data_IF_915500409913
#
_entry.id   IF_915500409913
#
_cell.length_a   1.000
_cell.length_b   1.000
_cell.length_c   1.000
_cell.angle_alpha   90.00
_cell.angle_beta   90.00
_cell.angle_gamma   90.00
#
_symmetry.space_group_name_H-M   'P 1'
#
loop_
_entity.id
_entity.type
_entity.pdbx_description
1 polymer ?
#
# COMPACT_ATOMS: atom_id res chain seq x y z
N UNK A 1 28.77 19.61 1.14
CA UNK A 1 27.49 20.33 1.12
C UNK A 1 26.88 18.85 0.41
N UNK A 2 24.94 18.90 1.01
CA UNK A 2 24.65 17.46 0.24
C UNK A 2 24.48 17.53 -0.97
N UNK A 3 24.68 16.53 -1.55
CA UNK A 3 24.15 16.22 -3.06
C UNK A 3 22.93 16.13 -3.20
N UNK A 4 22.04 15.75 -2.41
CA UNK A 4 20.55 16.04 -2.59
C UNK A 4 19.77 17.08 -1.50
N UNK A 5 18.94 17.42 -1.84
CA UNK A 5 18.02 18.05 -0.87
C UNK A 5 17.04 17.38 -0.37
N UNK A 6 16.71 16.29 -0.82
CA UNK A 6 15.48 15.24 0.09
C UNK A 6 15.58 13.69 -0.40
N UNK A 7 16.10 12.83 0.77
CA UNK A 7 16.17 11.27 0.28
C UNK A 7 14.52 10.77 0.64
N UNK A 8 14.33 9.90 -0.18
CA UNK A 8 13.10 8.94 0.13
C UNK A 8 13.22 7.82 0.37
N UNK A 9 12.72 7.10 0.85
CA UNK A 9 13.23 5.60 1.54
C UNK A 9 12.06 4.67 1.10
N UNK A 10 12.57 4.34 -0.38
CA UNK A 10 11.38 3.41 -0.53
C UNK A 10 10.50 3.75 -2.19
N UNK A 11 10.37 2.37 -2.99
CA UNK A 11 10.47 3.26 -4.69
C UNK A 11 9.09 2.72 -4.67
N UNK A 12 8.28 2.61 -3.73
CA UNK A 12 6.70 2.52 -3.79
C UNK A 12 5.74 3.58 -4.30
N UNK A 13 4.31 3.58 -4.78
CA UNK A 13 3.23 4.44 -5.14
C UNK A 13 4.08 5.64 -3.98
N UNK A 14 4.09 5.63 -2.70
CA UNK A 14 3.97 6.56 -1.80
C UNK A 14 4.97 7.37 -2.15
N UNK A 15 6.51 6.41 -1.83
CA UNK A 15 7.43 7.25 -2.40
C UNK A 15 7.88 7.96 -3.65
N UNK A 16 7.74 7.06 -4.86
CA UNK A 16 7.71 8.22 -6.22
C UNK A 16 6.80 9.02 -6.33
N UNK A 17 5.33 8.92 -6.00
CA UNK A 17 5.02 10.31 -6.11
C UNK A 17 5.23 11.62 -5.12
N UNK A 18 5.42 10.93 -4.16
CA UNK A 18 6.28 12.25 -3.48
C UNK A 18 7.88 12.57 -3.62
N UNK A 19 8.20 11.57 -4.49
CA UNK A 19 10.07 12.19 -5.54
C UNK A 19 9.52 13.17 -6.92
N UNK A 20 8.44 12.46 -7.32
CA UNK A 20 8.22 13.48 -8.75
C UNK A 20 7.64 15.04 -7.98
N UNK A 21 6.45 15.02 -7.17
CA UNK A 21 6.25 16.19 -6.72
C UNK A 21 7.34 17.02 -6.01
N UNK A 22 8.44 16.63 -5.49
CA UNK A 22 9.42 17.55 -5.56
C UNK A 22 10.63 17.84 -6.00
N UNK A 23 10.74 16.87 -7.02
CA UNK A 23 11.51 17.28 -8.10
C UNK A 23 11.40 18.28 -9.04
N UNK A 24 10.26 18.40 -9.13
CA UNK A 24 10.27 20.40 -9.36
C UNK A 24 10.69 21.20 -9.21
N UNK A 25 11.35 21.32 -8.19
CA UNK A 25 12.49 22.47 -7.27
C UNK A 25 13.54 21.41 -6.37
N UNK A 26 13.39 20.28 -6.21
CA UNK A 26 14.45 19.85 -5.66
C UNK A 26 15.48 18.15 -5.85
N UNK A 27 16.32 18.25 -5.39
CA UNK A 27 17.57 17.43 -6.11
C UNK A 27 17.08 15.67 -4.86
N UNK A 28 16.03 15.04 -5.49
CA UNK A 28 15.66 13.53 -4.56
C UNK A 28 16.73 12.72 -5.32
N UNK A 29 16.83 11.78 -3.61
CA UNK A 29 17.36 10.86 -4.12
C UNK A 29 16.65 9.65 -3.14
N UNK A 30 16.18 8.70 -4.25
CA UNK A 30 15.16 7.08 -4.18
C UNK A 30 15.78 6.37 -3.59
N UNK A 31 16.31 5.45 -2.20
CA UNK A 31 16.56 4.89 -2.09
C UNK A 31 15.43 3.26 -1.50
N UNK A 32 16.12 1.96 -2.29
CA UNK A 32 14.87 1.03 -2.45
C UNK A 32 15.88 -0.62 -2.10
N UNK A 33 15.46 -0.93 -1.24
CA UNK A 33 15.80 -2.28 -0.76
C UNK A 33 15.14 -3.44 -1.82
N UNK A 34 16.61 -4.08 -2.32
CA UNK A 34 16.20 -4.61 -3.25
C UNK A 34 16.02 -3.92 -5.01
N UNK A 35 15.03 -4.50 -5.53
CA UNK A 35 14.81 -4.06 -6.83
C UNK A 35 14.08 -2.30 -6.62
N UNK A 36 13.58 -1.48 -7.67
CA UNK A 36 12.94 -0.39 -7.59
C UNK A 36 10.99 -1.10 -7.44
N UNK A 37 10.91 -2.33 -8.33
CA UNK A 37 9.54 -3.00 -7.97
C UNK A 37 8.99 -4.25 -7.21
N UNK A 38 10.58 -4.13 -5.97
CA UNK A 38 10.16 -5.45 -5.07
C UNK A 38 9.19 -4.98 -4.16
N UNK A 39 8.47 -3.76 -4.14
CA UNK A 39 7.66 -3.20 -3.05
C UNK A 39 6.06 -3.82 -3.60
N UNK A 40 5.03 -3.27 -2.65
CA UNK A 40 3.82 -3.95 -2.57
C UNK A 40 3.20 -3.01 -3.22
N UNK A 41 3.43 -2.17 -4.01
CA UNK A 41 2.87 -1.78 -5.18
C UNK A 41 2.56 -2.14 -6.27
N UNK A 42 3.97 -2.51 -6.49
CA UNK A 42 3.93 -3.83 -8.00
C UNK A 42 2.62 -4.77 -8.14
N UNK A 43 2.48 -5.58 -6.60
CA UNK A 43 1.65 -6.62 -6.26
C UNK A 43 0.44 -6.50 -6.19
N UNK A 44 -0.07 -5.58 -6.18
CA UNK A 44 -1.55 -5.10 -5.51
C UNK A 44 -2.24 -5.20 -6.64
N UNK A 45 -3.23 -6.14 -7.01
CA UNK A 45 -4.22 -6.86 -8.20
C UNK A 45 -5.58 -6.31 -8.04
N UNK A 46 -5.76 -5.41 -6.91
CA UNK A 46 -6.80 -4.23 -7.03
C UNK A 46 -6.72 -3.21 -7.11
N UNK A 47 -8.04 -2.57 -7.49
CA UNK A 47 -7.98 -1.04 -7.70
C UNK A 47 -7.99 0.22 -7.22
N UNK A 48 -7.94 1.33 -7.39
CA UNK A 48 -8.23 2.52 -6.37
C UNK A 48 -9.34 3.06 -6.16
N UNK A 49 -9.96 3.35 -5.12
CA UNK A 49 -11.07 4.21 -5.04
C UNK A 49 -11.46 5.11 -5.22
N UNK A 50 -12.12 6.12 -6.23
CA UNK A 50 -12.66 7.55 -6.04
C UNK A 50 -13.64 7.37 -6.33
N UNK A 51 -14.71 8.76 -6.28
CA UNK A 51 -16.01 8.99 -6.33
C UNK A 51 -15.81 10.03 -7.78
N UNK A 52 -15.96 9.62 -9.05
CA UNK A 52 -16.05 9.37 -10.13
C UNK A 52 -17.28 9.71 -11.10
N UNK A 53 -17.88 8.91 -10.61
CA UNK A 53 -19.64 8.62 -11.26
C UNK A 53 -20.54 9.75 -10.49
N UNK A 54 -21.64 10.05 -11.58
CA UNK A 54 -22.32 10.83 -11.13
C UNK A 54 -23.66 10.45 -10.07
N UNK A 55 -23.31 9.21 -10.35
CA UNK A 55 -24.50 8.20 -9.11
C UNK A 55 -23.74 8.01 -7.77
N UNK A 56 -22.58 8.69 -7.56
CA UNK A 56 -21.77 8.66 -5.88
C UNK A 56 -21.70 9.78 -5.81
N UNK A 57 -21.43 9.70 -4.51
CA UNK A 57 -20.95 11.15 -3.47
C UNK A 57 -19.61 10.81 -2.74
N UNK A 58 -19.19 11.75 -2.47
CA UNK A 58 -17.81 11.86 -1.19
C UNK A 58 -18.56 11.54 0.04
N UNK A 59 -19.69 11.95 0.28
CA UNK A 59 -20.20 11.24 1.73
C UNK A 59 -20.78 10.04 1.53
N UNK A 60 -21.50 9.25 0.67
CA UNK A 60 -21.00 7.57 0.46
C UNK A 60 -19.85 7.06 0.65
N UNK A 61 -18.77 7.63 0.28
CA UNK A 61 -17.22 7.01 0.09
C UNK A 61 -16.59 7.39 1.66
N UNK A 62 -17.65 8.20 2.00
CA UNK A 62 -16.70 8.69 3.63
C UNK A 62 -17.69 7.91 4.75
N UNK A 63 -18.93 7.43 4.14
CA UNK A 63 -19.58 6.64 5.19
C UNK A 63 -19.00 5.58 5.47
N UNK A 64 -19.23 4.57 3.82
CA UNK A 64 -18.54 3.54 3.62
C UNK A 64 -16.98 3.12 4.67
N UNK A 65 -15.90 4.05 4.50
CA UNK A 65 -14.99 4.23 4.49
C UNK A 65 -14.93 4.55 6.71
N UNK A 66 -15.71 4.79 6.95
CA UNK A 66 -15.79 5.26 8.43
C UNK A 66 -16.49 3.65 9.18
N UNK A 67 -17.66 3.38 8.21
CA UNK A 67 -18.12 2.01 8.79
C UNK A 67 -17.40 0.59 8.74
N UNK A 68 -16.04 0.88 7.57
CA UNK A 68 -15.39 -0.30 7.58
C UNK A 68 -14.18 -0.27 8.91
N UNK A 69 -13.46 0.89 8.89
CA UNK A 69 -12.58 1.38 9.83
C UNK A 69 -13.48 1.20 11.35
N UNK A 70 -14.64 1.32 12.01
CA UNK A 70 -14.65 0.09 12.92
C UNK A 70 -14.31 1.60 14.47
N UNK A 71 -14.44 2.30 13.96
CA UNK A 71 -14.38 3.65 14.68
C UNK A 71 -12.65 3.92 15.13
N UNK A 72 -12.20 3.20 14.32
CA UNK A 72 -10.41 3.80 13.94
C UNK A 72 -9.92 4.86 13.93
N UNK A 73 -10.74 5.45 12.61
CA UNK A 73 -10.87 6.68 11.71
C UNK A 73 -10.76 7.98 12.18
N UNK A 74 -10.19 8.84 11.76
CA UNK A 74 -10.29 10.18 12.11
C UNK A 74 -11.09 10.52 10.76
N UNK A 75 -12.32 11.37 11.00
CA UNK A 75 -13.41 11.97 9.87
C UNK A 75 -12.33 12.66 8.71
N UNK A 76 -11.71 13.82 9.62
CA UNK A 76 -11.03 15.27 8.81
C UNK A 76 -10.22 13.91 7.48
N UNK A 77 -9.63 13.43 8.34
CA UNK A 77 -8.40 12.10 7.33
C UNK A 77 -9.35 11.75 6.00
N UNK A 78 -10.32 11.18 7.07
CA UNK A 78 -11.23 10.06 5.90
C UNK A 78 -11.55 11.28 4.46
N UNK A 79 -12.74 12.69 5.31
CA UNK A 79 -12.84 13.25 3.96
C UNK A 79 -11.90 13.82 3.24
N UNK A 80 -10.53 14.48 3.69
CA UNK A 80 -9.27 14.81 2.97
C UNK A 80 -8.51 13.64 2.09
N UNK A 81 -8.68 12.70 2.41
CA UNK A 81 -8.21 11.12 1.26
C UNK A 81 -9.38 11.38 0.23
N UNK A 82 -10.64 11.26 0.48
CA UNK A 82 -11.64 10.91 -0.35
C UNK A 82 -12.11 12.01 -1.55
N UNK A 83 -11.76 13.49 -0.69
CA UNK A 83 -12.30 14.27 -1.60
C UNK A 83 -11.15 14.75 -2.44
N UNK A 84 -9.82 14.44 -2.04
CA UNK A 84 -8.68 14.54 -2.92
C UNK A 84 -8.40 13.62 -3.81
N UNK A 85 -9.23 12.39 -3.84
CA UNK A 85 -8.84 11.26 -4.82
C UNK A 85 -9.25 11.20 -5.80
N UNK A 86 -10.38 11.94 -6.62
CA UNK A 86 -10.42 12.34 -8.43
C UNK A 86 -9.05 12.80 -8.51
N UNK A 87 -8.40 13.67 -8.17
CA UNK A 87 -7.17 14.95 -8.68
C UNK A 87 -6.07 13.57 -8.56
N UNK A 88 -6.05 12.53 -7.77
CA UNK A 88 -4.90 11.38 -7.58
C UNK A 88 -5.32 10.62 -8.74
N UNK A 89 -6.63 10.29 -9.25
CA UNK A 89 -6.26 9.30 -10.31
C UNK A 89 -6.25 10.25 -11.70
N UNK A 90 -6.54 11.15 -11.97
CA UNK A 90 -6.51 12.32 -13.15
C UNK A 90 -4.56 12.23 -13.09
N UNK A 91 -4.12 12.76 -12.02
CA UNK A 91 -2.92 12.45 -11.84
C UNK A 91 -1.84 11.55 -12.69
N UNK A 92 -2.47 10.29 -12.27
CA UNK A 92 -2.04 9.23 -12.21
C UNK A 92 -2.53 8.55 -13.88
N UNK A 93 -3.39 9.24 -14.67
CA UNK A 93 -3.57 9.41 -15.92
C UNK A 93 -2.21 9.72 -16.93
N UNK A 94 -2.48 11.55 -16.14
CA UNK A 94 -1.71 12.18 -17.01
C UNK A 94 -0.27 11.70 -16.70
N UNK A 95 -0.16 10.70 -16.00
CA UNK A 95 1.25 10.24 -16.22
C UNK A 95 1.20 8.98 -16.83
N UNK A 96 0.49 8.10 -17.28
CA UNK A 96 0.23 6.95 -18.37
C UNK A 96 -0.18 6.22 -17.62
N UNK A 97 -0.60 5.84 -16.60
CA UNK A 97 -1.11 4.32 -16.25
C UNK A 97 -2.34 4.64 -17.39
N UNK A 98 -2.84 3.32 -18.07
CA UNK A 98 -3.78 3.00 -18.25
C UNK A 98 -4.67 1.76 -18.18
N UNK A 99 -5.78 2.89 -17.12
CA UNK A 99 -7.16 2.71 -16.55
C UNK A 99 -8.02 2.03 -17.49
N UNK A 100 -8.36 1.07 -17.34
CA UNK A 100 -9.62 0.10 -17.75
C UNK A 100 -10.97 1.18 -18.50
N UNK A 101 -11.30 1.38 -19.56
CA UNK A 101 -12.22 2.28 -20.25
C UNK A 101 -13.63 1.16 -20.74
N UNK A 102 -15.09 2.27 -20.56
CA UNK A 102 -15.92 2.34 -21.18
C UNK A 102 -16.10 3.17 -22.08
N UNK A 103 -15.93 2.94 -23.47
CA UNK A 103 -15.98 4.07 -24.46
C UNK A 103 -14.64 5.20 -23.68
N UNK A 104 -15.61 6.72 -23.53
CA UNK A 104 -14.58 7.29 -23.31
C UNK A 104 -14.39 7.66 -21.61
N UNK A 105 -15.29 6.44 -20.95
CA UNK A 105 -15.01 7.02 -19.45
C UNK A 105 -14.12 6.08 -18.51
N UNK A 106 -14.08 6.38 -17.41
CA UNK A 106 -13.15 5.28 -17.17
C UNK A 106 -14.20 3.77 -16.63
N UNK A 107 -13.85 2.84 -16.37
CA UNK A 107 -14.52 1.83 -16.09
C UNK A 107 -14.26 1.33 -15.00
N UNK A 108 -15.34 1.44 -13.66
CA UNK A 108 -15.58 1.05 -12.41
C UNK A 108 -16.33 0.08 -12.00
N UNK A 109 -15.46 -0.96 -11.08
CA UNK A 109 -15.54 -1.73 -10.32
C UNK A 109 -16.37 -1.98 -8.91
N UNK A 110 -16.78 -2.50 -8.39
CA UNK A 110 -16.95 -2.52 -7.01
C UNK A 110 -16.19 -3.90 -5.95
N UNK A 111 -15.56 -3.03 -4.93
CA UNK A 111 -14.98 -4.17 -3.90
C UNK A 111 -15.86 -4.24 -3.08
N UNK A 112 -15.61 -5.21 -1.72
CA UNK A 112 -16.27 -5.39 -0.45
C UNK A 112 -16.29 -4.21 0.35
N UNK A 113 -17.30 -3.98 1.16
CA UNK A 113 -17.30 -2.71 1.95
C UNK A 113 -17.94 -1.52 1.01
N UNK A 114 -17.85 -1.38 -0.38
CA UNK A 114 -18.06 -0.27 -0.87
C UNK A 114 -19.62 -0.53 -1.31
N UNK A 115 -20.49 0.49 -0.88
CA UNK A 115 -21.83 1.03 -1.92
C UNK A 115 -22.06 1.35 -2.89
N UNK A 116 -20.86 1.66 -3.43
CA UNK A 116 -21.39 2.38 -5.39
C UNK A 116 -20.07 1.35 -5.84
N UNK A 117 -19.92 1.50 -7.10
CA UNK A 117 -19.05 1.19 -7.87
C UNK A 117 -18.21 2.54 -8.47
N UNK A 118 -16.72 2.19 -7.60
CA UNK A 118 -15.49 3.73 -7.62
C UNK A 118 -14.36 2.85 -7.70
N UNK A 119 -14.25 1.81 -8.15
CA UNK A 119 -13.14 1.35 -7.77
C UNK A 119 -12.47 1.43 -9.27
N UNK A 120 -11.59 2.44 -9.89
CA UNK A 120 -10.67 2.09 -11.44
C UNK A 120 -9.56 1.31 -10.98
N UNK A 121 -9.09 0.94 -12.13
CA UNK A 121 -8.79 -0.15 -12.16
C UNK A 121 -7.46 -0.60 -13.52
N UNK A 122 -6.60 -1.58 -13.76
CA UNK A 122 -6.04 -2.24 -14.93
C UNK A 122 -5.58 -3.75 -14.45
N UNK A 123 -7.16 -4.26 -15.57
CA UNK A 123 -7.55 -5.40 -15.11
C UNK A 123 -7.12 -6.13 -13.59
N UNK A 124 -6.58 -6.87 -13.42
CA UNK A 124 -6.10 -7.74 -12.26
C UNK A 124 -4.25 -7.08 -12.00
N UNK A 125 -3.86 -5.77 -12.45
CA UNK A 125 -2.84 -5.26 -12.20
C UNK A 125 -2.39 -3.99 -11.92
N UNK A 126 -3.38 -3.70 -11.26
CA UNK A 126 -3.81 -1.93 -11.11
C UNK A 126 -2.11 -1.66 -10.62
N UNK A 127 -2.07 -2.05 -9.44
CA UNK A 127 -0.92 -1.96 -8.76
C UNK A 127 0.78 -1.94 -9.66
N UNK A 128 1.06 -2.52 -10.71
CA UNK A 128 1.92 -3.05 -11.52
C UNK A 128 2.11 -1.55 -12.58
N UNK A 129 0.74 -1.20 -12.94
CA UNK A 129 0.58 -0.31 -13.91
C UNK A 129 0.79 1.34 -13.50
N UNK A 130 0.17 1.18 -12.33
CA UNK A 130 1.13 2.94 -11.52
C UNK A 130 2.33 2.46 -10.96
N UNK A 131 2.86 1.07 -10.92
CA UNK A 131 4.21 1.37 -10.54
C UNK A 131 5.54 1.57 -11.68
N UNK A 132 4.73 1.13 -12.86
CA UNK A 132 5.88 0.78 -13.79
C UNK A 132 5.46 2.81 -14.62
N UNK A 133 4.44 3.31 -14.66
CA UNK A 133 4.16 4.42 -14.74
C UNK A 133 5.05 5.41 -14.12
N UNK A 134 4.99 5.40 -12.40
CA UNK A 134 5.62 6.34 -11.33
C UNK A 134 7.15 6.25 -12.00
N UNK A 135 7.51 4.57 -11.88
CA UNK A 135 9.33 4.41 -12.40
C UNK A 135 9.58 5.41 -13.82
N UNK A 136 9.13 5.13 -14.61
CA UNK A 136 9.05 5.91 -15.98
C UNK A 136 9.23 7.17 -15.56
N UNK A 137 8.31 8.09 -15.40
CA UNK A 137 8.53 9.26 -15.04
C UNK A 137 9.74 9.72 -13.97
N UNK A 138 10.17 8.74 -12.94
CA UNK A 138 11.35 9.55 -11.91
C UNK A 138 12.22 8.80 -12.92
N UNK A 139 11.75 7.90 -14.12
CA UNK A 139 13.59 7.97 -14.54
C UNK A 139 14.06 8.88 -15.12
N UNK A 140 12.85 9.38 -16.38
CA UNK A 140 12.76 10.29 -16.99
C UNK A 140 13.03 11.81 -16.54
N UNK A 141 13.24 12.20 -15.10
CA UNK A 141 13.17 13.41 -14.19
C UNK A 141 14.80 13.19 -13.85
N UNK A 142 15.20 14.50 -14.42
CA UNK A 142 16.70 14.30 -14.01
C UNK A 142 17.37 14.94 -12.62
N UNK A 143 16.12 15.84 -11.78
CA UNK A 143 16.71 15.67 -10.73
C UNK A 143 16.08 14.33 -9.86
N UNK A 144 15.69 13.52 -10.12
CA UNK A 144 15.67 12.04 -9.28
C UNK A 144 16.77 11.24 -9.59
N UNK A 145 17.44 11.09 -8.37
CA UNK A 145 18.66 9.47 -8.70
C UNK A 145 17.76 8.68 -8.04
N UNK A 146 17.66 7.38 -8.69
CA UNK A 146 17.50 6.13 -8.18
C UNK A 146 17.97 5.07 -7.93
N UNK A 147 18.33 4.41 -6.55
CA UNK A 147 19.11 3.56 -5.67
C UNK A 147 18.55 2.06 -5.55
N UNK A 148 18.73 0.64 -6.37
CA UNK A 148 18.29 -0.34 -6.02
C UNK A 148 19.28 -0.80 -4.87
N UNK A 149 18.92 -2.06 -4.06
CA UNK A 149 19.50 -2.55 -3.54
C UNK A 149 20.23 -2.33 -2.30
N UNK A 150 19.94 -1.34 -1.91
CA UNK A 150 20.27 -0.11 -0.61
C UNK A 150 19.36 -0.36 0.61
N UNK A 151 19.53 -1.65 1.33
CA UNK A 151 18.64 -1.57 2.74
C UNK A 151 19.23 -0.42 3.56
N UNK A 152 18.33 0.39 4.22
CA UNK A 152 18.48 1.31 5.02
C UNK A 152 18.52 0.31 6.52
N UNK A 153 19.62 0.64 7.33
CA UNK A 153 19.63 0.01 8.57
C UNK A 153 18.82 0.94 9.82
N UNK A 154 19.66 2.25 9.61
CA UNK A 154 19.08 3.52 10.43
C UNK A 154 19.21 4.63 10.46
N UNK A 155 18.76 5.63 10.77
CA UNK A 155 18.33 7.27 10.81
C UNK A 155 20.12 7.55 11.14
N UNK A 156 20.23 8.63 10.34
CA UNK A 156 21.74 9.48 10.72
C UNK A 156 20.93 10.82 11.87
N UNK A 157 21.44 10.82 12.84
CA UNK A 157 20.61 11.56 13.87
C UNK A 157 21.88 12.31 14.82
N UNK A 158 21.17 13.50 15.19
CA UNK A 158 22.14 14.51 16.06
C UNK A 158 22.62 13.92 17.06
N UNK A 159 21.65 12.65 17.72
CA UNK A 159 21.76 12.11 19.09
C UNK A 159 21.73 10.50 18.94
N UNK A 160 22.58 10.41 17.67
CA UNK A 160 23.26 8.93 17.80
C UNK A 160 23.62 8.40 18.86
N UNK A 161 23.24 7.19 19.17
CA UNK A 161 23.46 6.64 20.17
C UNK A 161 23.10 6.69 21.68
N UNK A 162 22.25 8.21 21.99
CA UNK A 162 21.20 8.47 22.96
C UNK A 162 20.47 7.67 23.36
N UNK A 163 19.56 8.02 24.48
CA UNK A 163 18.02 7.54 24.58
C UNK A 163 17.15 8.77 24.19
N UNK A 164 16.42 8.69 22.81
CA UNK A 164 15.77 9.54 22.08
C UNK A 164 14.78 10.05 23.13
N UNK A 165 14.81 11.61 23.19
CA UNK A 165 13.75 12.56 23.56
C UNK A 165 12.65 13.32 23.15
N UNK A 166 12.58 13.07 21.44
CA UNK A 166 11.67 13.13 21.02
C UNK A 166 12.36 14.60 20.07
N UNK A 167 12.91 15.22 20.34
CA UNK A 167 13.51 16.37 19.72
C UNK A 167 14.79 16.51 19.05
N UNK A 168 15.33 15.03 18.40
CA UNK A 168 16.34 15.39 17.05
C UNK A 168 16.05 15.65 15.58
N UNK A 169 17.59 16.21 15.00
CA UNK A 169 17.38 15.74 13.54
C UNK A 169 17.80 14.84 12.77
N UNK A 170 16.89 14.13 11.79
CA UNK A 170 17.25 13.28 10.85
C UNK A 170 18.21 13.86 9.60
N UNK A 171 19.66 13.28 9.51
CA UNK A 171 20.39 14.21 8.41
C UNK A 171 20.96 13.13 7.31
N UNK A 172 19.68 11.77 7.62
CA UNK A 172 19.79 11.15 6.25
C UNK A 172 19.64 9.48 6.84
N UNK A 173 20.59 8.50 6.52
CA UNK A 173 20.71 7.61 6.59
C UNK A 173 21.61 6.28 6.55
N UNK A 174 22.44 5.17 7.15
CA UNK A 174 22.98 4.37 7.18
C UNK A 174 21.96 3.22 6.16
N UNK A 175 23.04 3.07 5.27
CA UNK A 175 22.16 1.84 4.48
C UNK A 175 23.34 0.45 3.58
N UNK A 176 22.93 -0.66 3.93
CA UNK A 176 23.95 -1.81 3.54
C UNK A 176 23.74 -1.80 2.06
N UNK A 177 24.92 -1.48 1.34
CA UNK A 177 24.46 -2.51 -0.21
C UNK A 177 24.92 -3.48 -0.64
N UNK A 178 23.71 -4.25 -0.66
CA UNK A 178 23.07 -5.48 -0.68
C UNK A 178 24.43 -6.05 -2.05
N UNK A 179 24.92 -5.51 -2.66
CA UNK A 179 25.99 -6.14 -3.55
C UNK A 179 27.44 -6.03 -3.26
N UNK A 180 27.94 -4.88 -2.31
CA UNK A 180 29.75 -4.59 -2.13
C UNK A 180 29.45 -5.34 -0.38
N UNK A 181 28.53 -5.62 0.28
CA UNK A 181 28.27 -5.59 1.51
C UNK A 181 28.95 -4.37 2.73
N UNK A 182 28.90 -2.98 1.93
CA UNK A 182 29.38 -2.10 2.48
C UNK A 182 28.01 -1.15 2.96
N UNK A 183 28.86 -0.61 4.45
CA UNK A 183 27.54 0.50 4.37
C UNK A 183 28.13 1.85 4.75
N UNK A 184 26.85 2.53 3.28
CA UNK A 184 26.92 3.56 2.53
C UNK A 184 26.12 4.35 3.67
N UNK A 185 26.63 6.16 3.53
CA UNK A 185 26.08 7.23 4.67
C UNK A 185 25.26 7.77 3.15
N UNK A 186 23.93 8.13 3.16
CA UNK A 186 22.86 9.07 2.33
C UNK A 186 22.73 10.04 3.47
N UNK A 187 23.47 11.28 2.87
CA UNK A 187 22.43 12.20 3.58
C UNK A 187 22.43 13.39 2.62
N UNK A 188 20.60 14.06 3.43
CA UNK A 188 20.07 15.38 3.00
C UNK A 188 19.63 15.80 3.87
N UNK A 189 18.95 17.30 3.61
CA UNK A 189 18.65 18.16 4.32
C UNK A 189 17.06 17.84 4.82
N UNK A 190 16.13 16.73 4.23
CA UNK A 190 15.14 15.94 4.52
C UNK A 190 14.85 14.73 3.93
N UNK A 191 14.67 13.90 4.90
CA UNK A 191 13.96 12.49 4.46
C UNK A 191 12.91 12.06 5.04
N UNK A 192 11.84 11.53 3.60
CA UNK A 192 11.00 10.75 3.58
C UNK A 192 11.10 9.41 4.18
N UNK A 193 10.41 9.02 4.66
CA UNK A 193 9.81 7.70 5.30
C UNK A 193 8.82 7.11 4.43
N UNK A 194 8.75 6.26 3.34
CA UNK A 194 7.68 5.62 2.59
C UNK A 194 8.42 3.98 2.16
N UNK A 195 8.84 3.57 3.43
CA UNK A 195 9.34 1.84 3.08
C UNK A 195 8.32 0.27 3.66
N UNK A 196 7.16 1.26 3.48
CA UNK A 196 5.86 0.52 3.59
C UNK A 196 5.48 -0.75 4.94
N UNK A 197 5.15 -1.58 4.61
CA UNK A 197 4.60 -2.11 6.22
C UNK A 197 5.70 -3.45 6.69
N UNK A 198 4.65 -4.58 7.51
CA UNK A 198 5.06 -4.91 7.93
C UNK A 198 4.30 -6.51 8.26
N UNK A 199 4.30 -6.96 6.69
CA UNK A 199 3.38 -8.23 6.59
C UNK A 199 4.09 -9.32 6.45
N UNK A 200 5.43 -9.32 6.01
CA UNK A 200 6.08 -10.61 6.70
C UNK A 200 6.89 -11.02 7.86
N UNK A 201 6.28 -10.59 8.74
CA UNK A 201 6.21 -10.85 10.05
C UNK A 201 5.26 -12.08 10.21
N UNK A 202 4.78 -12.50 9.59
CA UNK A 202 3.73 -13.11 9.69
C UNK A 202 4.25 -14.46 8.24
N UNK A 203 3.73 -15.68 8.99
CA UNK A 203 4.56 -17.04 8.42
C UNK A 203 3.93 -17.56 6.94
N UNK A 204 2.70 -16.83 6.96
CA UNK A 204 1.81 -16.96 5.73
C UNK A 204 1.74 -15.30 5.39
N UNK A 205 1.83 -15.08 4.53
CA UNK A 205 1.79 -13.94 3.85
C UNK A 205 1.62 -13.38 2.73
N UNK A 206 0.96 -12.64 1.89
CA UNK A 206 1.04 -12.17 0.22
C UNK A 206 1.74 -11.18 -0.07
N UNK A 207 2.02 -10.16 1.10
CA UNK A 207 3.23 -9.43 0.91
C UNK A 207 4.41 -9.49 0.42
N UNK A 208 4.74 -8.42 -0.24
CA UNK A 208 6.49 -8.83 -0.64
C UNK A 208 7.19 -9.74 0.01
N UNK A 209 8.30 -9.92 -0.62
CA UNK A 209 9.18 -10.46 0.59
C UNK A 209 9.73 -9.01 1.57
N UNK A 210 10.17 -8.03 0.67
CA UNK A 210 10.91 -6.74 1.25
C UNK A 210 10.05 -6.26 2.30
N UNK A 211 8.80 -6.74 2.47
CA UNK A 211 7.46 -6.17 3.90
C UNK A 211 8.13 -6.57 4.95
N UNK A 212 9.12 -6.43 5.74
CA UNK A 212 9.78 -6.81 6.72
C UNK A 212 9.62 -5.79 8.11
N UNK A 213 9.15 -4.20 7.87
CA UNK A 213 8.57 -3.35 8.41
C UNK A 213 9.96 -2.27 9.32
N UNK A 214 11.28 -3.14 8.27
CA UNK A 214 12.43 -2.19 8.93
C UNK A 214 12.26 -0.22 9.24
N UNK A 215 11.27 -0.13 8.15
CA UNK A 215 11.38 1.46 8.44
C UNK A 215 10.28 2.00 9.78
N UNK A 216 9.56 0.97 9.94
CA UNK A 216 8.95 0.99 11.46
C UNK A 216 9.45 1.48 12.50
N UNK A 217 10.74 -0.15 12.43
CA UNK A 217 11.63 0.00 13.71
C UNK A 217 12.84 1.16 13.26
N UNK A 218 13.20 1.28 12.10
CA UNK A 218 14.13 2.87 12.19
C UNK A 218 13.51 3.90 13.01
N UNK A 219 12.13 4.21 12.47
CA UNK A 219 11.44 5.30 13.18
C UNK A 219 10.94 5.42 14.66
N UNK A 220 10.87 4.19 15.15
CA UNK A 220 10.72 3.31 16.71
C UNK A 220 12.25 4.12 17.31
N UNK A 221 13.37 3.37 16.96
CA UNK A 221 14.40 3.87 17.17
C UNK A 221 14.86 5.03 17.02
N UNK A 222 14.33 5.60 16.27
CA UNK A 222 14.53 7.56 16.11
C UNK A 222 13.59 7.91 17.32
N UNK A 223 13.09 7.71 17.92
CA UNK A 223 12.02 8.23 18.51
C UNK A 223 10.67 8.68 18.28
N UNK A 224 10.20 8.59 16.89
CA UNK A 224 8.57 8.53 16.19
C UNK A 224 7.89 7.09 17.73
N UNK A 225 6.68 8.38 17.09
CA UNK A 225 5.57 7.90 17.74
C UNK A 225 4.90 6.69 16.71
N UNK A 226 5.34 5.47 17.12
CA UNK A 226 4.54 4.30 16.63
C UNK A 226 3.31 3.90 17.33
N UNK A 227 2.49 3.88 16.84
CA UNK A 227 1.01 3.05 17.02
C UNK A 227 -0.17 2.31 16.17
N UNK A 228 -1.01 1.78 16.48
CA UNK A 228 -1.69 0.84 16.18
C UNK A 228 -1.10 -0.62 14.97
N UNK A 229 -0.01 -0.83 15.74
CA UNK A 229 1.03 -2.01 15.54
C UNK A 229 0.03 -3.53 15.85
N UNK A 230 -0.65 -3.99 16.13
CA UNK A 230 -1.85 -4.89 16.71
C UNK A 230 -2.92 -4.97 15.22
N UNK A 231 -2.51 -3.90 14.22
CA UNK A 231 -3.67 -3.55 13.43
C UNK A 231 -2.85 -4.41 11.96
N UNK A 232 -2.65 -5.41 11.57
CA UNK A 232 -2.24 -6.14 10.44
C UNK A 232 -3.92 -6.76 9.77
N UNK A 233 -3.73 -6.29 8.82
CA UNK A 233 -4.95 -6.65 7.30
C UNK A 233 -4.63 -8.29 7.27
N UNK A 234 -5.45 -9.32 7.29
CA UNK A 234 -5.46 -10.33 6.32
C UNK A 234 -6.20 -10.47 5.29
N UNK A 235 -5.61 -11.03 3.80
CA UNK A 235 -6.75 -11.08 2.95
C UNK A 235 -7.70 -11.86 3.22
N UNK A 236 -8.98 -12.34 2.78
CA UNK A 236 -9.88 -13.16 3.62
C UNK A 236 -9.39 -13.87 2.00
N UNK A 237 -9.28 -14.38 1.09
CA UNK A 237 -9.15 -15.00 0.13
C UNK A 237 -7.42 -15.69 -0.77
N UNK A 238 -6.78 -16.21 -0.60
CA UNK A 238 -6.02 -16.93 -0.87
C UNK A 238 -6.17 -18.42 -1.24
N UNK A 239 -5.68 -18.46 -2.51
CA UNK A 239 -4.98 -19.76 -3.03
C UNK A 239 -4.09 -21.18 -2.39
N UNK A 240 -4.93 -21.64 -1.86
CA UNK A 240 -4.09 -22.82 -1.32
C UNK A 240 -3.81 -24.02 -1.94
N UNK A 241 -2.39 -23.23 -1.99
CA UNK A 241 -1.67 -24.51 -3.09
C UNK A 241 -0.50 -24.72 -2.59
N UNK A 242 -0.06 -25.98 -2.77
CA UNK A 242 1.27 -26.62 -2.57
C UNK A 242 2.48 -26.27 -3.16
N UNK A 243 1.98 -25.87 -4.29
CA UNK A 243 3.12 -25.16 -5.39
C UNK A 243 3.15 -23.92 -5.34
N UNK A 244 2.10 -23.20 -5.41
CA UNK A 244 1.96 -21.35 -5.54
C UNK A 244 1.72 -21.33 -3.96
N UNK A 245 3.04 -20.49 -3.80
CA UNK A 245 2.88 -19.76 -2.42
C UNK A 245 1.91 -18.77 -2.20
N UNK A 246 1.21 -18.43 -1.40
CA UNK A 246 0.75 -17.42 -1.15
C UNK A 246 0.03 -16.72 -2.47
N UNK A 247 -0.64 -17.07 -3.88
CA UNK A 247 -1.19 -16.37 -4.15
C UNK A 247 -2.95 -15.65 -4.23
N UNK A 248 -2.74 -14.40 -4.52
CA UNK A 248 -3.99 -13.50 -3.61
C UNK A 248 -4.99 -13.74 -4.74
N UNK A 249 -6.50 -14.22 -4.45
CA UNK A 249 -7.46 -14.02 -5.63
C UNK A 249 -7.92 -12.91 -5.27
N UNK A 250 -8.02 -12.11 -5.69
CA UNK A 250 -8.71 -10.81 -6.26
C UNK A 250 -9.94 -10.89 -5.73
N UNK A 251 -10.13 -9.60 -4.93
CA UNK A 251 -11.72 -9.17 -4.12
C UNK A 251 -12.53 -8.75 -5.05
N UNK A 252 -12.05 -8.55 -6.57
CA UNK A 252 -12.74 -8.01 -7.66
C UNK A 252 -13.66 -9.93 -7.93
N UNK A 253 -13.34 -10.62 -7.93
CA UNK A 253 -13.92 -11.63 -7.81
C UNK A 253 -15.42 -12.11 -7.46
N UNK A 254 -15.19 -11.64 -5.97
CA UNK A 254 -16.49 -11.47 -4.85
C UNK A 254 -16.82 -10.15 -5.25
N UNK A 255 -16.44 -9.20 -5.61
CA UNK A 255 -17.28 -8.11 -6.28
C UNK A 255 -18.24 -8.12 -7.55
N UNK A 256 -18.01 -9.13 -8.26
CA UNK A 256 -18.96 -9.21 -9.91
C UNK A 256 -19.46 -10.76 -9.42
N UNK A 257 -19.47 -11.30 -8.39
CA UNK A 257 -20.42 -12.27 -7.89
C UNK A 257 -20.36 -13.70 -7.50
N UNK A 258 -18.69 -13.82 -7.22
CA UNK A 258 -18.02 -15.00 -6.28
C UNK A 258 -18.40 -15.37 -5.61
N UNK A 259 -18.80 -16.51 -4.64
CA UNK A 259 -19.31 -16.82 -3.79
C UNK A 259 -18.28 -18.07 -2.83
N UNK A 260 -18.10 -17.77 -1.88
CA UNK A 260 -17.37 -18.57 -0.52
C UNK A 260 -18.29 -19.85 -0.03
N UNK A 261 -17.66 -21.11 -0.67
CA UNK A 261 -18.83 -22.48 -0.59
C UNK A 261 -18.03 -23.38 0.45
N UNK A 262 -18.34 -23.98 1.64
CA UNK A 262 -18.53 -25.09 2.12
C UNK A 262 -17.77 -26.23 1.15
N UNK A 263 -16.75 -26.77 1.18
CA UNK A 263 -16.39 -27.22 0.22
C UNK A 263 -17.03 -28.92 -0.05
N UNK A 264 -17.81 -29.52 1.00
CA UNK A 264 -18.01 -30.87 1.24
C UNK A 264 -19.92 -30.72 0.94
N UNK A 265 -20.22 -29.29 1.34
CA UNK A 265 -21.55 -29.36 1.50
C UNK A 265 -21.93 -28.70 0.30
N UNK A 266 -21.48 -27.79 -0.28
CA UNK A 266 -21.68 -26.66 -1.22
C UNK A 266 -22.46 -25.64 -0.88
N UNK A 267 -22.56 -25.52 0.62
CA UNK A 267 -23.43 -24.32 0.97
C UNK A 267 -22.48 -23.61 1.11
N UNK A 268 -23.41 -22.00 1.12
CA UNK A 268 -22.69 -20.81 1.26
C UNK A 268 -22.28 -20.14 2.79
N UNK A 269 -21.09 -20.30 2.98
CA UNK A 269 -20.27 -20.26 4.07
C UNK A 269 -20.89 -18.66 5.17
N UNK A 270 -21.02 -17.94 4.55
CA UNK A 270 -21.21 -16.45 4.96
C UNK A 270 -23.02 -15.89 5.20
N UNK A 271 -23.78 -17.04 5.24
CA UNK A 271 -25.00 -16.72 5.82
C UNK A 271 -25.10 -16.59 6.88
N UNK A 272 -24.83 -17.09 8.31
CA UNK A 272 -24.71 -17.11 9.54
C UNK A 272 -23.74 -15.65 10.01
N UNK A 273 -22.77 -15.27 9.26
CA UNK A 273 -21.77 -14.08 9.54
C UNK A 273 -22.44 -12.72 9.29
N UNK A 274 -22.79 -12.68 8.28
CA UNK A 274 -23.03 -11.33 7.41
C UNK A 274 -24.22 -11.99 6.77
N UNK A 275 -25.16 -11.74 6.88
CA UNK A 275 -26.46 -11.86 5.73
C UNK A 275 -26.85 -11.09 4.90
N UNK A 276 -26.72 -9.56 5.61
CA UNK A 276 -26.97 -8.54 4.16
C UNK A 276 -25.83 -8.23 3.12
N UNK A 277 -24.14 -8.71 3.60
CA UNK A 277 -23.76 -8.01 2.54
C UNK A 277 -22.87 -9.49 2.39
N UNK A 278 -22.76 -10.74 2.64
CA UNK A 278 -22.29 -11.77 2.41
C UNK A 278 -20.77 -11.61 2.12
N UNK A 279 -20.55 -11.92 1.19
CA UNK A 279 -19.55 -11.89 0.22
C UNK A 279 -18.37 -10.19 0.08
N UNK A 280 -19.45 -9.47 0.41
CA UNK A 280 -19.43 -8.15 -0.26
C UNK A 280 -18.89 -7.44 1.52
N UNK A 281 -19.43 -8.08 2.67
CA UNK A 281 -18.77 -7.77 3.90
C UNK A 281 -17.22 -7.00 4.10
N UNK A 282 -16.61 -6.05 4.76
CA UNK A 282 -15.44 -5.88 4.97
C UNK A 282 -14.30 -7.02 5.37
N UNK A 283 -13.33 -7.00 4.53
CA UNK A 283 -11.78 -7.87 4.87
C UNK A 283 -11.87 -8.87 6.10
N UNK A 284 -11.95 -7.93 7.17
CA UNK A 284 -12.12 -8.28 8.54
C UNK A 284 -13.27 -9.59 8.76
N UNK A 285 -14.17 -9.18 8.31
CA UNK A 285 -15.11 -10.00 8.79
C UNK A 285 -15.20 -11.07 7.92
N UNK A 286 -14.53 -11.39 6.52
CA UNK A 286 -14.97 -12.28 5.92
C UNK A 286 -13.72 -13.24 6.54
N UNK A 287 -12.47 -12.62 6.58
CA UNK A 287 -11.50 -12.99 6.84
C UNK A 287 -12.10 -13.93 8.70
N UNK A 288 -12.17 -13.54 9.54
CA UNK A 288 -12.50 -13.84 10.71
C UNK A 288 -13.80 -15.13 10.83
N UNK A 289 -14.98 -15.19 9.41
CA UNK A 289 -15.86 -16.30 9.27
C UNK A 289 -14.99 -17.19 8.50
N UNK A 290 -14.33 -17.06 7.90
CA UNK A 290 -13.39 -17.89 6.67
C UNK A 290 -12.26 -18.96 8.05
N UNK A 291 -11.87 -18.22 8.82
CA UNK A 291 -10.87 -18.53 9.58
C UNK A 291 -11.67 -19.92 10.72
N UNK A 292 -12.86 -19.00 11.58
CA UNK A 292 -13.90 -19.63 11.95
C UNK A 292 -14.59 -21.35 11.37
N UNK A 293 -15.12 -20.94 9.95
CA UNK A 293 -15.18 -22.17 9.72
C UNK A 293 -14.10 -23.56 9.28
N UNK A 294 -12.37 -22.81 8.83
CA UNK A 294 -11.86 -23.79 8.43
C UNK A 294 -11.08 -24.64 10.09
N UNK A 295 -11.83 -24.08 11.37
CA UNK A 295 -11.66 -24.27 12.73
C UNK A 295 -12.60 -25.68 12.96
N UNK A 296 -13.75 -25.55 12.34
CA UNK A 296 -15.18 -26.17 12.62
C UNK A 296 -14.62 -27.26 11.67
N UNK A 297 -14.33 -27.29 10.80
CA UNK A 297 -14.76 -28.10 9.03
C UNK A 297 -13.49 -28.91 9.36
N UNK A 298 -12.06 -28.58 9.28
CA UNK A 298 -10.43 -28.83 8.52
C UNK A 298 -10.01 -27.77 7.83
#
# INVERSE_FOLDING_TARGET
MTAFDVLVIGSGAAGLTTALALAEKKKVLVVAKGSLTGGSTAWAQGGIAAVLDAGDTFQNHINDTMTAGAGLNRLETVKFVIENAPRSIERLVELGVPFNKDEDTLHLTREGGHSHRRIVHVNDATGWAVQDALLKSAGDNPNITMLSGRSCIDFITDRHGEKFSGRGRVWGVYALNEKTGEVEKHVARATVLAAGGAGRCYRFSTAPRGATGDGIAMAWRAGCRVSNMEMMQFHPTCLYNLDVKNFLITEAVRGEGGQLLHPDTGDRCRVDYEPKRMELAPRDGVARASEEQIKRYG
#
